data_IF_249066317724
#
_entry.id   IF_249066317724
#
_cell.length_a   1.000
_cell.length_b   1.000
_cell.length_c   1.000
_cell.angle_alpha   90.00
_cell.angle_beta   90.00
_cell.angle_gamma   90.00
#
_symmetry.space_group_name_H-M   'P 1'
#
loop_
_entity.id
_entity.type
_entity.pdbx_description
1 polymer ?
#
# COMPACT_ATOMS: atom_id res chain seq x y z
N UNK A 1 66.37 22.56 -3.24
CA UNK A 1 65.58 23.47 -2.39
C UNK A 1 64.70 25.15 -2.72
N UNK A 2 63.66 25.35 -2.19
CA UNK A 2 63.01 26.64 -2.76
C UNK A 2 62.15 26.13 -3.66
N UNK A 3 60.83 25.63 -3.56
CA UNK A 3 59.61 27.09 -2.82
C UNK A 3 58.84 27.96 -4.26
N UNK A 4 58.17 27.55 -4.99
CA UNK A 4 56.97 28.46 -5.68
C UNK A 4 55.89 27.96 -5.83
N UNK A 5 54.92 28.16 -5.06
CA UNK A 5 53.70 28.17 -5.04
C UNK A 5 53.26 29.50 -5.39
N UNK A 6 52.73 29.38 -6.39
CA UNK A 6 51.91 30.34 -7.51
C UNK A 6 50.70 30.48 -6.75
N UNK A 7 49.88 31.38 -6.34
CA UNK A 7 48.74 31.44 -5.78
C UNK A 7 48.32 32.40 -7.17
N UNK A 8 46.81 31.56 -7.64
CA UNK A 8 46.12 32.21 -8.85
C UNK A 8 44.87 32.43 -7.92
N UNK A 9 44.66 33.66 -7.66
CA UNK A 9 43.25 34.15 -7.14
C UNK A 9 42.19 34.72 -8.53
N UNK A 10 41.56 34.08 -8.07
CA UNK A 10 40.24 34.67 -8.72
C UNK A 10 39.75 34.61 -10.22
N UNK A 11 39.48 33.91 -10.83
CA UNK A 11 37.89 34.30 -11.30
C UNK A 11 37.52 33.17 -11.92
N UNK A 12 35.80 33.73 -11.29
CA UNK A 12 34.59 32.74 -11.34
C UNK A 12 34.26 31.51 -11.11
N UNK A 13 33.79 31.59 -9.33
CA UNK A 13 32.84 30.41 -9.23
C UNK A 13 31.68 30.66 -10.08
N UNK A 14 30.95 29.27 -10.68
CA UNK A 14 30.08 29.28 -10.97
C UNK A 14 28.78 29.52 -10.17
N UNK A 15 28.16 30.99 -9.90
CA UNK A 15 27.07 30.98 -9.15
C UNK A 15 25.84 29.43 -9.44
N UNK A 16 26.03 28.48 -8.20
CA UNK A 16 25.31 27.52 -8.76
C UNK A 16 23.95 27.59 -8.90
N UNK A 17 23.16 27.12 -10.08
CA UNK A 17 21.96 27.49 -10.69
C UNK A 17 20.83 26.72 -9.64
N UNK A 18 20.15 27.42 -8.79
CA UNK A 18 19.39 27.05 -7.81
C UNK A 18 18.21 26.21 -8.61
N UNK A 19 18.62 24.59 -8.80
CA UNK A 19 17.25 23.96 -9.46
C UNK A 19 16.13 23.93 -8.21
N UNK A 20 14.82 24.77 -8.56
CA UNK A 20 13.72 24.93 -8.36
C UNK A 20 13.45 23.36 -8.62
N UNK A 21 13.37 22.72 -6.78
CA UNK A 21 12.88 21.60 -7.24
C UNK A 21 11.27 21.60 -6.60
N UNK A 22 10.46 20.78 -8.09
CA UNK A 22 8.93 20.78 -7.32
C UNK A 22 8.43 20.38 -6.27
N UNK A 23 8.54 20.50 -5.03
CA UNK A 23 7.77 20.20 -4.33
C UNK A 23 6.66 18.93 -4.67
N UNK A 24 6.84 17.66 -4.78
CA UNK A 24 5.57 16.81 -4.80
C UNK A 24 4.90 16.94 -3.73
N UNK A 25 3.81 18.13 -3.69
CA UNK A 25 2.85 17.80 -3.10
C UNK A 25 1.55 16.21 -3.30
N UNK A 26 2.29 15.47 -2.71
CA UNK A 26 1.70 13.98 -3.00
C UNK A 26 0.33 14.06 -1.95
N UNK A 27 -0.80 13.31 -2.59
CA UNK A 27 -1.55 12.99 -2.12
C UNK A 27 -2.62 13.95 -1.44
N UNK A 28 -3.69 14.60 -2.42
CA UNK A 28 -4.98 14.97 -2.40
C UNK A 28 -5.74 13.63 -1.86
N UNK A 29 -6.17 13.49 -0.30
CA UNK A 29 -7.08 12.83 -0.24
C UNK A 29 -7.84 11.68 -0.59
N UNK A 30 -6.66 10.39 -0.55
CA UNK A 30 -7.85 9.51 -1.30
C UNK A 30 -8.73 9.08 0.21
N UNK A 31 -9.88 8.78 -0.24
CA UNK A 31 -11.00 8.59 0.65
C UNK A 31 -11.15 6.79 0.81
N UNK A 32 -10.12 6.43 1.70
CA UNK A 32 -9.70 4.99 1.85
C UNK A 32 -11.40 3.95 1.53
N UNK A 33 -11.85 4.04 0.42
CA UNK A 33 -12.58 2.34 0.33
C UNK A 33 -11.50 1.02 0.81
N UNK A 34 -12.04 0.38 1.92
CA UNK A 34 -11.10 -1.09 2.54
C UNK A 34 -11.01 -1.72 1.14
N UNK A 35 -10.74 -1.56 -0.03
CA UNK A 35 -10.21 -2.62 -0.81
C UNK A 35 -9.01 -2.56 -1.71
N UNK A 36 -7.76 -1.83 -0.89
CA UNK A 36 -6.29 -2.54 -1.24
C UNK A 36 -5.85 -2.56 0.47
N UNK A 37 -6.53 -3.88 0.68
CA UNK A 37 -5.26 -4.73 1.91
C UNK A 37 -4.51 -5.99 0.93
N UNK A 38 -3.18 -5.22 0.85
CA UNK A 38 -2.18 -6.21 0.50
C UNK A 38 -2.36 -7.32 1.48
N UNK A 39 -2.20 -8.24 1.25
CA UNK A 39 -2.83 -9.61 2.22
C UNK A 39 -1.81 -10.12 3.01
N UNK A 40 -0.89 -8.36 4.04
CA UNK A 40 -0.49 -9.03 4.69
C UNK A 40 -0.12 -9.77 5.74
N UNK A 41 -1.15 -11.18 5.92
CA UNK A 41 -1.29 -11.95 6.57
C UNK A 41 -0.88 -13.31 6.40
N UNK A 42 -0.23 -14.38 5.97
CA UNK A 42 0.07 -15.35 6.25
C UNK A 42 -0.47 -15.99 7.80
N UNK A 43 -1.80 -15.86 8.04
CA UNK A 43 -2.53 -16.79 8.91
C UNK A 43 -3.08 -17.91 8.15
N UNK A 44 -2.98 -19.38 8.64
CA UNK A 44 -3.27 -20.70 8.07
C UNK A 44 -4.84 -20.33 8.59
N UNK A 45 -5.74 -19.52 8.62
CA UNK A 45 -6.89 -19.15 8.86
C UNK A 45 -7.50 -19.20 7.72
N UNK A 46 -9.00 -19.99 7.64
CA UNK A 46 -9.89 -20.05 6.59
C UNK A 46 -11.45 -18.76 6.93
N UNK A 47 -10.78 -18.19 5.14
CA UNK A 47 -11.99 -16.88 5.18
C UNK A 47 -13.25 -17.41 5.38
N UNK A 48 -13.97 -16.75 6.36
CA UNK A 48 -15.32 -16.44 6.76
C UNK A 48 -15.73 -16.01 6.03
N UNK A 49 -17.26 -16.73 5.10
CA UNK A 49 -18.22 -16.36 4.41
C UNK A 49 -19.99 -16.39 5.24
N UNK A 50 -20.39 -15.26 5.80
CA UNK A 50 -21.30 -15.12 5.88
C UNK A 50 -23.14 -15.33 4.97
N UNK A 51 -23.44 -16.29 5.30
CA UNK A 51 -24.96 -15.85 3.93
C UNK A 51 -26.24 -15.87 4.65
N UNK A 52 -27.22 -15.63 4.19
CA UNK A 52 -28.34 -15.14 4.80
C UNK A 52 -29.33 -16.40 4.52
N UNK A 53 -29.13 -17.80 4.44
CA UNK A 53 -29.94 -18.76 4.00
C UNK A 53 -29.25 -20.14 4.23
N UNK A 54 -29.14 -21.18 4.91
CA UNK A 54 -28.48 -22.75 4.55
C UNK A 54 -28.25 -23.10 3.01
N UNK A 55 -29.54 -22.88 2.66
CA UNK A 55 -29.14 -23.72 0.56
C UNK A 55 -28.04 -22.74 0.62
N UNK A 56 -28.05 -21.32 0.60
CA UNK A 56 -27.10 -20.81 0.11
C UNK A 56 -25.75 -21.08 0.29
N UNK A 57 -25.57 -21.14 1.54
CA UNK A 57 -23.90 -21.50 2.06
C UNK A 57 -23.63 -22.76 1.78
N UNK A 58 -24.10 -24.07 1.46
CA UNK A 58 -24.17 -25.59 0.14
C UNK A 58 -23.58 -25.03 -1.03
N UNK A 59 -23.92 -24.10 -1.24
CA UNK A 59 -23.88 -24.01 -2.94
C UNK A 59 -23.08 -22.88 -2.82
N UNK A 60 -22.73 -21.87 -2.28
CA UNK A 60 -21.47 -20.63 -2.30
C UNK A 60 -20.21 -21.54 -1.86
N UNK A 61 -20.68 -22.77 -0.54
CA UNK A 61 -19.16 -23.57 -0.31
C UNK A 61 -18.75 -24.72 -1.60
N UNK A 62 -19.61 -24.86 -2.14
CA UNK A 62 -19.04 -25.73 -3.44
C UNK A 62 -18.22 -24.79 -4.54
N UNK A 63 -18.51 -23.63 -4.75
CA UNK A 63 -17.67 -22.91 -5.80
C UNK A 63 -16.46 -22.46 -4.95
N UNK A 64 -16.77 -21.78 -3.27
CA UNK A 64 -15.11 -21.51 -2.98
C UNK A 64 -14.08 -22.50 -2.51
N UNK A 65 -14.52 -23.33 -2.49
CA UNK A 65 -13.69 -25.02 -2.50
C UNK A 65 -12.90 -24.61 -0.94
N UNK A 66 -11.50 -25.01 -0.91
CA UNK A 66 -10.69 -25.32 0.32
C UNK A 66 -10.21 -23.56 0.60
N UNK A 67 -10.11 -23.45 1.93
CA UNK A 67 -9.68 -22.31 2.41
C UNK A 67 -10.80 -21.16 2.97
N UNK A 68 -12.32 -21.43 2.66
CA UNK A 68 -13.43 -20.74 3.32
C UNK A 68 -14.11 -21.83 4.25
N UNK A 69 -14.47 -20.88 5.15
CA UNK A 69 -15.50 -21.68 5.90
C UNK A 69 -17.03 -20.70 5.51
N UNK A 70 -18.15 -21.52 5.40
CA UNK A 70 -19.18 -20.47 4.72
C UNK A 70 -20.27 -21.02 5.74
N UNK A 71 -20.69 -19.96 6.54
CA UNK A 71 -22.18 -19.85 7.54
C UNK A 71 -23.38 -19.49 7.25
N UNK A 72 -24.11 -19.44 7.38
CA UNK A 72 -25.43 -19.28 7.55
C UNK A 72 -25.72 -18.11 8.31
N UNK A 73 -26.91 -17.23 8.58
CA UNK A 73 -27.24 -16.80 9.96
C UNK A 73 -28.49 -16.97 9.25
N UNK A 74 -29.44 -18.17 10.78
CA UNK A 74 -30.55 -18.42 10.36
C UNK A 74 -31.60 -17.64 10.93
N UNK A 75 -31.91 -16.20 9.89
CA UNK A 75 -32.66 -14.90 10.63
C UNK A 75 -31.58 -13.79 10.35
N UNK A 76 -32.40 -12.72 11.36
CA UNK A 76 -32.00 -11.43 11.24
C UNK A 76 -31.18 -11.18 13.05
N UNK A 77 -29.81 -11.35 12.87
CA UNK A 77 -29.13 -10.76 13.74
C UNK A 77 -29.60 -9.28 14.36
N UNK A 78 -30.49 -8.77 15.34
CA UNK A 78 -30.29 -8.01 16.86
C UNK A 78 -29.28 -7.42 17.57
#
# INVERSE_FOLDING_TARGET
MRSGTSLWTGLGEPQAASRVTVRSLGSVLQPRTHYEAEPTVAKDGHKLVIVESPAKARTIAGFLGRGYVVESSIGHIR
#
